data_IF_190163815061
#
_entry.id   IF_190163815061
#
_cell.length_a   1.000
_cell.length_b   1.000
_cell.length_c   1.000
_cell.angle_alpha   90.00
_cell.angle_beta   90.00
_cell.angle_gamma   90.00
#
_symmetry.space_group_name_H-M   'P 1'
#
loop_
_entity.id
_entity.type
_entity.pdbx_description
1 polymer ?
#
# COMPACT_ATOMS: atom_id res chain seq x y z
N UNK A 1 25.16 -13.11 12.60
CA UNK A 1 23.68 -13.64 12.35
C UNK A 1 23.07 -11.90 12.21
N UNK A 2 22.56 -12.09 11.07
CA UNK A 2 21.97 -10.62 10.76
C UNK A 2 20.49 -11.46 10.96
N UNK A 3 19.87 -10.19 11.92
CA UNK A 3 18.39 -10.35 12.84
C UNK A 3 17.89 -10.05 11.79
N UNK A 4 16.80 -10.11 10.88
CA UNK A 4 16.15 -9.90 9.74
C UNK A 4 14.73 -9.52 10.75
N UNK A 5 14.94 -8.40 10.82
CA UNK A 5 13.42 -7.81 11.20
C UNK A 5 11.84 -8.28 11.10
N UNK A 6 11.26 -8.39 11.58
CA UNK A 6 9.62 -8.98 11.56
C UNK A 6 9.18 -7.70 10.60
N UNK A 7 8.09 -7.86 10.01
CA UNK A 7 6.94 -6.83 9.38
C UNK A 7 6.10 -5.86 10.76
N UNK A 8 6.31 -6.63 11.55
CA UNK A 8 5.24 -5.85 12.87
C UNK A 8 6.31 -5.07 13.53
N UNK A 9 8.01 -5.44 13.48
CA UNK A 9 9.05 -5.03 14.17
C UNK A 9 9.10 -3.47 13.67
N UNK A 10 9.16 -3.51 12.05
CA UNK A 10 9.57 -2.73 11.24
C UNK A 10 8.52 -1.49 11.67
N UNK A 11 7.28 -2.02 11.40
CA UNK A 11 5.74 -1.14 11.72
C UNK A 11 5.94 -0.07 12.57
N UNK A 12 6.37 -1.37 13.98
CA UNK A 12 6.48 -0.52 15.00
C UNK A 12 7.43 0.84 15.21
N UNK A 13 8.67 0.16 14.38
CA UNK A 13 9.26 1.54 14.52
C UNK A 13 9.17 2.73 13.44
N UNK A 14 8.48 2.12 12.65
CA UNK A 14 7.72 3.65 11.91
C UNK A 14 6.27 4.37 12.60
N UNK A 15 5.89 3.62 12.96
CA UNK A 15 4.72 4.03 14.00
C UNK A 15 5.02 5.09 15.00
N UNK A 16 5.92 4.41 15.80
CA UNK A 16 7.10 5.59 17.11
C UNK A 16 6.96 6.59 16.50
N UNK A 17 7.67 6.94 14.89
CA UNK A 17 8.26 8.22 14.65
C UNK A 17 7.35 8.88 13.87
N UNK A 18 6.32 8.38 13.21
CA UNK A 18 5.77 8.73 11.93
C UNK A 18 4.12 8.40 12.43
N UNK A 19 2.98 8.83 13.30
CA UNK A 19 1.60 8.79 13.95
C UNK A 19 1.00 9.23 12.63
N UNK A 20 1.55 9.79 11.13
CA UNK A 20 0.16 10.02 10.27
C UNK A 20 -0.83 9.30 9.55
N UNK A 21 -0.51 7.93 9.42
CA UNK A 21 -0.70 6.69 8.73
C UNK A 21 -1.27 5.78 9.85
N UNK A 22 -2.39 5.12 9.88
CA UNK A 22 -2.92 4.07 10.71
C UNK A 22 -2.15 2.88 10.36
N UNK A 23 -2.15 2.50 11.32
CA UNK A 23 -1.34 0.14 10.71
C UNK A 23 -2.00 0.17 9.78
N UNK A 24 -3.21 -0.14 9.75
CA UNK A 24 -4.04 -0.53 8.94
C UNK A 24 -3.58 0.06 7.27
N UNK A 25 -3.25 1.28 7.13
CA UNK A 25 -2.63 1.56 6.06
C UNK A 25 -1.10 1.14 5.53
N UNK A 26 -0.56 0.80 6.22
CA UNK A 26 0.74 0.07 5.74
C UNK A 26 0.30 -1.70 5.45
N UNK A 27 -0.73 -1.98 5.97
CA UNK A 27 -1.20 -3.31 5.11
C UNK A 27 -1.99 -3.63 3.72
N UNK A 28 -2.55 -2.44 4.51
CA UNK A 28 -3.77 -1.96 2.57
C UNK A 28 -2.55 -1.19 1.73
N UNK A 29 -1.28 -0.73 2.07
CA UNK A 29 -0.43 -0.23 0.54
C UNK A 29 0.29 -1.64 0.31
N UNK A 30 0.52 -2.53 1.11
CA UNK A 30 1.33 -4.26 1.03
C UNK A 30 0.30 -4.49 0.41
N UNK A 31 -0.40 -4.68 0.78
CA UNK A 31 -1.60 -5.55 0.02
C UNK A 31 -1.81 -5.00 -1.73
N UNK A 32 -2.25 -4.05 -1.36
CA UNK A 32 -2.31 -2.86 -3.17
C UNK A 32 -1.22 -3.19 -3.93
N UNK A 33 -0.01 -3.35 -3.20
CA UNK A 33 0.67 -3.46 -4.38
C UNK A 33 1.48 -4.75 -5.14
N UNK A 34 1.11 -5.78 -4.23
CA UNK A 34 0.80 -7.10 -4.30
C UNK A 34 -0.10 -7.36 -5.61
N UNK A 35 -1.51 -6.48 -5.27
CA UNK A 35 -2.94 -6.65 -6.21
C UNK A 35 -2.04 -6.12 -7.27
N UNK A 36 -1.78 -4.84 -7.56
CA UNK A 36 -0.90 -3.81 -8.68
C UNK A 36 0.46 -4.67 -9.64
N UNK A 37 1.03 -5.30 -8.54
CA UNK A 37 1.64 -6.40 -9.25
C UNK A 37 1.07 -7.60 -10.37
N UNK A 38 0.38 -8.16 -9.52
CA UNK A 38 -0.41 -9.40 -10.20
C UNK A 38 -1.12 -9.02 -11.25
N UNK A 39 -1.52 -8.07 -11.33
CA UNK A 39 -2.55 -7.39 -12.09
C UNK A 39 -1.85 -6.92 -13.46
N UNK A 40 -0.94 -6.32 -13.40
CA UNK A 40 0.22 -5.50 -14.30
C UNK A 40 0.82 -7.66 -14.99
N UNK A 41 1.62 -7.96 -14.17
CA UNK A 41 2.28 -9.19 -14.52
C UNK A 41 1.06 -10.35 -15.51
N UNK A 42 -0.21 -10.00 -15.07
CA UNK A 42 -1.25 -11.14 -15.62
C UNK A 42 -1.28 -9.99 -17.61
N UNK A 43 -1.19 -9.45 -17.34
CA UNK A 43 -1.19 -8.11 -18.73
C UNK A 43 0.16 -8.03 -19.41
N UNK A 44 0.94 -8.52 -18.87
CA UNK A 44 2.23 -8.34 -19.96
C UNK A 44 2.86 -9.44 -19.75
N UNK A 45 2.43 -10.83 -19.94
CA UNK A 45 2.53 -12.67 -19.81
C UNK A 45 3.82 -12.69 -19.08
N UNK A 46 3.99 -12.71 -17.42
CA UNK A 46 4.35 -12.61 -16.33
C UNK A 46 5.96 -11.65 -16.13
N UNK A 47 6.37 -10.44 -17.37
CA UNK A 47 7.19 -9.57 -16.62
C UNK A 47 7.19 -9.06 -15.71
N UNK A 48 8.08 -9.29 -14.40
CA UNK A 48 8.13 -8.65 -13.63
C UNK A 48 9.08 -7.64 -13.74
N UNK A 49 8.31 -5.84 -13.48
CA UNK A 49 8.78 -4.71 -13.89
C UNK A 49 8.62 -4.05 -12.55
N UNK A 50 9.26 -2.95 -12.52
CA UNK A 50 9.01 -1.63 -11.89
C UNK A 50 7.65 -1.10 -12.21
N UNK A 51 6.81 -0.90 -10.84
CA UNK A 51 5.11 0.09 -10.75
C UNK A 51 5.52 1.37 -11.36
N UNK A 52 5.03 2.28 -12.54
CA UNK A 52 5.31 3.74 -12.16
C UNK A 52 3.96 4.00 -10.81
N UNK A 53 4.15 5.68 -10.02
CA UNK A 53 3.67 5.93 -9.85
C UNK A 53 1.42 5.67 -10.00
N UNK A 54 1.86 6.02 -11.32
CA UNK A 54 0.33 6.14 -11.98
C UNK A 54 -0.40 4.44 -12.20
N UNK A 55 0.46 3.59 -12.23
CA UNK A 55 0.04 2.28 -11.90
C UNK A 55 -0.13 1.95 -10.97
N UNK A 56 0.73 2.34 -9.46
CA UNK A 56 0.29 1.99 -8.22
C UNK A 56 -1.07 3.08 -7.84
N UNK A 57 -1.25 4.15 -8.35
CA UNK A 57 -2.20 4.70 -8.06
C UNK A 57 -3.63 4.30 -8.69
N UNK A 58 -3.73 3.62 -9.58
CA UNK A 58 -4.58 2.87 -10.47
C UNK A 58 -4.77 1.71 -9.66
N UNK A 59 -3.76 0.95 -9.53
CA UNK A 59 -4.27 -0.50 -8.44
C UNK A 59 -4.25 0.02 -7.24
N UNK A 60 -4.27 0.52 -6.23
CA UNK A 60 -4.78 1.79 -5.06
C UNK A 60 -6.14 1.33 -5.24
N UNK A 61 -6.76 2.40 -6.04
CA UNK A 61 -8.12 2.60 -6.06
C UNK A 61 -8.63 1.27 -6.60
N UNK A 62 -8.20 0.22 -7.27
CA UNK A 62 -8.89 -0.83 -7.82
C UNK A 62 -8.96 -2.04 -6.70
N UNK A 63 -8.21 -1.73 -6.04
CA UNK A 63 -8.01 -2.51 -4.82
C UNK A 63 -8.95 -1.97 -3.56
N UNK A 64 -8.95 -0.91 -3.23
CA UNK A 64 -9.69 -0.47 -2.51
C UNK A 64 -11.22 -0.46 -2.71
N UNK A 65 -11.77 -0.37 -4.04
CA UNK A 65 -13.02 -0.56 -4.72
C UNK A 65 -13.56 -1.81 -4.58
N UNK A 66 -12.45 -2.82 -4.63
CA UNK A 66 -12.64 -4.01 -4.80
C UNK A 66 -12.68 -4.98 -3.21
N UNK A 67 -12.25 -4.25 -2.14
CA UNK A 67 -12.19 -4.84 -0.86
C UNK A 67 -13.67 -4.32 0.50
N UNK A 68 -13.47 -2.77 0.09
CA UNK A 68 -14.45 -1.70 0.52
C UNK A 68 -15.46 -1.23 0.24
N UNK A 69 -15.58 -1.34 -1.21
CA UNK A 69 -16.49 -1.08 -2.35
C UNK A 69 -17.31 0.63 -2.61
N UNK A 70 -18.25 0.93 -1.46
CA UNK A 70 -18.91 2.37 -1.67
C UNK A 70 -17.78 2.74 -0.43
N UNK A 71 -17.96 2.24 0.57
CA UNK A 71 -16.86 2.49 1.70
C UNK A 71 -15.34 3.15 1.53
N UNK A 72 -14.65 2.63 0.40
CA UNK A 72 -13.81 2.74 0.37
C UNK A 72 -12.57 4.27 0.58
N UNK A 73 -13.41 4.81 0.22
CA UNK A 73 -13.00 6.82 0.25
C UNK A 73 -13.09 6.81 1.91
N UNK A 74 -13.96 6.56 2.73
CA UNK A 74 -14.07 6.60 4.51
C UNK A 74 -13.24 5.78 4.81
N UNK A 75 -12.91 4.79 4.72
CA UNK A 75 -11.88 3.80 5.49
C UNK A 75 -10.33 4.06 4.77
N UNK A 76 -10.07 4.63 4.08
CA UNK A 76 -8.60 5.15 3.64
C UNK A 76 -8.59 6.21 4.45
N UNK A 77 -9.57 7.31 4.49
CA UNK A 77 -9.82 8.48 5.28
C UNK A 77 -9.29 8.65 7.13
N UNK A 78 -10.29 7.10 7.07
CA UNK A 78 -9.84 7.21 8.29
C UNK A 78 -8.81 6.09 8.90
N UNK A 79 -7.90 6.14 7.91
CA UNK A 79 -6.46 5.36 7.78
C UNK A 79 -5.13 6.56 7.68
N UNK A 80 -5.59 7.98 7.45
CA UNK A 80 -5.09 8.91 7.37
C UNK A 80 -4.40 9.05 5.94
N UNK A 81 -5.03 8.25 4.94
CA UNK A 81 -5.05 7.93 3.43
C UNK A 81 -6.07 8.75 2.39
N UNK A 82 -5.56 9.99 2.19
CA UNK A 82 -6.32 11.73 2.07
C UNK A 82 -5.60 11.84 0.81
N UNK A 83 -4.86 11.50 0.27
CA UNK A 83 -4.06 11.99 -0.92
C UNK A 83 -3.44 10.63 -1.86
N UNK A 84 -3.32 11.02 -2.80
CA UNK A 84 -2.15 9.95 -3.71
C UNK A 84 -1.00 10.02 -3.28
N UNK A 85 -0.28 11.12 -2.80
CA UNK A 85 1.07 11.04 -2.55
C UNK A 85 1.13 9.93 -0.76
N UNK A 86 0.13 10.17 -0.64
CA UNK A 86 0.33 9.45 0.83
C UNK A 86 0.16 8.33 0.66
N UNK A 87 0.59 7.32 -0.47
CA UNK A 87 0.55 6.01 -0.65
C UNK A 87 1.97 5.96 -0.84
N UNK A 88 2.60 7.32 -1.58
CA UNK A 88 3.75 6.73 -2.01
C UNK A 88 4.96 7.17 -0.70
N UNK A 89 4.34 8.12 0.44
CA UNK A 89 5.12 8.28 1.59
C UNK A 89 5.10 7.27 2.25
N UNK A 90 4.10 5.98 2.54
CA UNK A 90 4.02 4.99 3.07
C UNK A 90 4.85 3.80 2.20
N UNK A 91 5.16 3.47 1.10
CA UNK A 91 6.59 3.36 0.33
C UNK A 91 7.83 3.65 0.53
N UNK A 92 7.93 4.40 1.16
CA UNK A 92 9.31 5.29 1.51
C UNK A 92 9.72 5.51 3.00
N UNK A 93 8.82 4.86 3.75
CA UNK A 93 8.54 5.36 5.06
C UNK A 93 9.80 3.61 5.94
#
# INVERSE_FOLDING_TARGET
MIHKQSYDEVLDTILANDLRFHRDAYHFVREGLDYTQQSISKQEEGTVRHISGQELLGGMRAHALEQYGPMALMVLNEWGLTRGEDFGEIVFN
#
